data_IF_157983802053
#
_entry.id   IF_157983802053
#
_cell.length_a   1.000
_cell.length_b   1.000
_cell.length_c   1.000
_cell.angle_alpha   90.00
_cell.angle_beta   90.00
_cell.angle_gamma   90.00
#
_symmetry.space_group_name_H-M   'P 1'
#
loop_
_entity.id
_entity.type
_entity.pdbx_description
1 polymer ?
#
# COMPACT_ATOMS: atom_id res chain seq x y z
N UNK A 1 -20.13 -3.23 17.31
CA UNK A 1 -18.50 -3.67 17.07
C UNK A 1 -18.07 -3.78 15.89
N UNK A 2 -16.49 -3.80 16.18
CA UNK A 2 -15.51 -3.42 15.42
C UNK A 2 -15.50 -5.07 14.66
N UNK A 3 -15.46 -5.41 13.00
CA UNK A 3 -14.60 -6.37 12.52
C UNK A 3 -13.39 -6.32 12.07
N UNK A 4 -12.51 -5.97 12.66
CA UNK A 4 -11.03 -5.05 12.34
C UNK A 4 -10.14 -6.84 12.63
N UNK A 5 -9.56 -7.22 11.61
CA UNK A 5 -8.50 -7.54 12.12
C UNK A 5 -7.41 -6.25 12.82
N UNK A 6 -6.68 -6.46 13.55
CA UNK A 6 -5.75 -5.69 13.65
C UNK A 6 -4.21 -5.93 13.91
N UNK A 7 -3.12 -5.38 14.20
CA UNK A 7 -2.23 -5.22 13.82
C UNK A 7 -1.31 -6.54 14.71
N UNK A 8 -2.18 -6.62 15.97
CA UNK A 8 -1.95 -7.58 17.02
C UNK A 8 -2.01 -8.97 16.83
N UNK A 9 -3.69 -8.79 15.72
CA UNK A 9 -3.69 -10.47 15.21
C UNK A 9 -2.99 -11.11 14.39
N UNK A 10 -2.43 -9.85 13.06
CA UNK A 10 -1.19 -10.18 12.07
C UNK A 10 0.00 -10.38 12.84
N UNK A 11 0.57 -10.07 13.90
CA UNK A 11 2.07 -10.36 14.41
C UNK A 11 1.24 -12.38 14.91
N UNK A 12 0.27 -12.37 15.53
CA UNK A 12 -0.10 -13.76 15.99
C UNK A 12 0.05 -14.67 14.98
N UNK A 13 -0.25 -14.23 13.67
CA UNK A 13 -0.94 -15.30 12.37
C UNK A 13 0.97 -15.13 11.95
N UNK A 14 1.42 -14.50 11.94
CA UNK A 14 2.91 -14.04 11.30
C UNK A 14 3.67 -15.31 12.29
N UNK A 15 3.86 -14.88 13.34
CA UNK A 15 4.37 -16.17 14.22
C UNK A 15 4.28 -17.74 14.06
N UNK A 16 2.94 -17.58 13.97
CA UNK A 16 2.53 -18.97 13.36
C UNK A 16 2.70 -19.69 12.46
N UNK A 17 3.10 -18.74 11.38
CA UNK A 17 3.37 -18.94 9.86
C UNK A 17 4.97 -19.18 9.70
N UNK A 18 5.34 -18.46 10.69
CA UNK A 18 7.21 -18.52 10.09
C UNK A 18 7.97 -19.55 11.58
N UNK A 19 7.55 -19.36 12.42
CA UNK A 19 7.75 -20.06 13.50
C UNK A 19 8.28 -18.98 14.60
N UNK A 20 8.40 -17.48 13.92
CA UNK A 20 9.01 -16.77 14.85
C UNK A 20 8.34 -16.46 16.69
N UNK A 21 8.91 -16.01 17.51
CA UNK A 21 8.09 -15.66 18.51
C UNK A 21 7.37 -14.28 18.35
N UNK A 22 6.41 -14.00 19.05
CA UNK A 22 5.90 -12.69 18.50
C UNK A 22 5.95 -11.56 18.56
N UNK A 23 7.66 -11.79 19.67
CA UNK A 23 8.05 -10.06 19.51
C UNK A 23 9.00 -9.98 18.36
N UNK A 24 9.82 -10.55 17.72
CA UNK A 24 10.58 -11.13 16.06
C UNK A 24 9.28 -10.96 15.16
N UNK A 25 7.98 -11.15 15.22
CA UNK A 25 7.33 -10.84 14.67
C UNK A 25 6.71 -9.41 13.85
N UNK A 26 6.71 -9.05 15.50
CA UNK A 26 6.48 -7.59 15.34
C UNK A 26 7.06 -6.32 14.79
N UNK A 27 8.61 -7.05 15.51
CA UNK A 27 9.42 -6.24 14.89
C UNK A 27 9.71 -6.25 12.97
N UNK A 28 9.32 -7.47 12.46
CA UNK A 28 9.30 -7.92 11.32
C UNK A 28 8.33 -7.08 10.62
N UNK A 29 7.07 -7.12 11.07
CA UNK A 29 6.13 -6.50 10.61
C UNK A 29 6.03 -4.59 10.56
N UNK A 30 6.62 -4.22 11.55
CA UNK A 30 6.83 -2.74 11.75
C UNK A 30 8.11 -2.52 10.67
N UNK A 31 9.00 -3.20 10.81
CA UNK A 31 9.74 -3.09 9.16
C UNK A 31 9.71 -2.69 8.14
N UNK A 32 8.67 -4.02 7.96
CA UNK A 32 7.93 -3.96 6.73
C UNK A 32 7.04 -2.48 6.31
N UNK A 33 5.97 -2.16 7.42
CA UNK A 33 5.51 -1.32 7.71
C UNK A 33 5.95 -0.01 7.21
N UNK A 34 6.94 0.27 7.81
CA UNK A 34 7.96 1.67 6.96
C UNK A 34 8.71 1.52 6.19
N UNK A 35 9.38 0.15 5.95
CA UNK A 35 10.06 -0.14 4.53
C UNK A 35 9.57 0.48 3.42
N UNK A 36 8.19 0.01 3.21
CA UNK A 36 7.42 0.11 1.69
C UNK A 36 7.17 1.82 1.74
N UNK A 37 6.87 2.46 2.98
CA UNK A 37 7.02 3.85 2.52
C UNK A 37 7.64 4.68 2.01
N UNK A 38 9.04 4.16 2.47
CA UNK A 38 10.37 4.57 2.43
C UNK A 38 10.93 4.44 0.94
N UNK A 39 10.53 3.22 0.58
CA UNK A 39 10.63 2.98 -0.80
C UNK A 39 9.85 3.99 -1.83
N UNK A 40 8.39 3.87 -1.55
CA UNK A 40 7.65 4.16 -2.80
C UNK A 40 7.84 5.46 -2.54
N UNK A 41 8.73 6.21 -1.72
CA UNK A 41 8.80 7.83 -1.51
C UNK A 41 10.38 8.01 -2.59
N UNK A 42 11.39 7.07 -2.51
CA UNK A 42 12.34 6.76 -3.24
C UNK A 42 12.41 6.66 -4.37
N UNK A 43 10.75 5.99 -4.96
CA UNK A 43 10.30 5.90 -6.56
C UNK A 43 9.60 7.01 -7.30
N UNK A 44 8.98 7.97 -5.60
CA UNK A 44 8.31 9.10 -6.58
C UNK A 44 8.98 10.12 -6.82
N UNK A 45 10.43 9.97 -6.45
CA UNK A 45 11.18 11.27 -6.65
C UNK A 45 11.98 10.85 -8.41
N UNK A 46 11.58 9.68 -8.69
CA UNK A 46 12.11 9.91 -10.21
C UNK A 46 10.82 9.68 -11.24
N UNK A 47 11.28 9.88 -12.87
CA UNK A 47 10.49 10.17 -13.47
C UNK A 47 9.75 9.25 -13.41
N UNK A 48 8.57 8.92 -14.01
CA UNK A 48 7.34 7.87 -14.16
C UNK A 48 8.16 6.67 -14.96
N UNK A 49 8.57 7.05 -16.01
CA UNK A 49 9.32 5.97 -16.76
C UNK A 49 10.20 4.87 -16.14
N UNK A 50 11.18 5.97 -14.78
CA UNK A 50 12.07 4.94 -14.22
C UNK A 50 11.80 4.46 -13.20
N UNK A 51 10.46 4.26 -12.26
CA UNK A 51 10.11 4.03 -11.27
C UNK A 51 9.72 2.69 -11.24
N UNK A 52 10.54 2.06 -10.10
CA UNK A 52 10.47 0.78 -9.98
C UNK A 52 8.93 0.24 -9.14
N UNK A 53 8.15 -1.03 -9.40
CA UNK A 53 7.74 -1.26 -8.15
C UNK A 53 7.99 -2.12 -7.19
N UNK A 54 7.69 -2.18 -6.00
CA UNK A 54 7.77 -2.91 -4.99
C UNK A 54 6.84 -4.51 -5.52
N UNK A 55 7.54 -6.10 -5.64
CA UNK A 55 7.06 -6.62 -6.57
C UNK A 55 7.61 -8.05 -5.41
N UNK A 56 6.27 -8.19 -4.51
CA UNK A 56 5.95 -9.37 -3.92
C UNK A 56 5.23 -10.68 -4.25
N UNK A 57 6.07 -11.41 -4.59
CA UNK A 57 5.84 -12.59 -6.11
C UNK A 57 4.84 -13.83 -5.72
N UNK A 58 3.59 -14.12 -6.12
CA UNK A 58 1.97 -14.51 -5.71
C UNK A 58 1.49 -13.15 -4.78
N UNK A 59 1.85 -12.03 -4.07
CA UNK A 59 1.06 -11.40 -3.16
C UNK A 59 0.57 -10.43 -4.04
N UNK A 60 1.55 -9.33 -4.69
CA UNK A 60 0.78 -8.08 -5.38
C UNK A 60 1.83 -7.31 -5.24
N UNK A 61 1.46 -6.21 -6.02
CA UNK A 61 2.72 -4.96 -6.09
C UNK A 61 2.44 -3.78 -5.85
N UNK A 62 3.41 -2.57 -5.08
CA UNK A 62 2.97 -1.53 -4.60
C UNK A 62 3.42 -0.90 -6.01
N UNK A 63 3.31 0.85 -6.23
CA UNK A 63 3.29 1.19 -7.34
C UNK A 63 3.18 2.54 -7.02
N UNK A 64 3.88 3.55 -7.56
CA UNK A 64 3.35 5.31 -7.15
C UNK A 64 3.23 5.86 -8.82
N UNK A 65 1.92 5.87 -8.64
CA UNK A 65 1.56 6.51 -10.35
C UNK A 65 0.96 8.06 -9.81
N UNK A 66 0.87 8.79 -11.10
CA UNK A 66 1.36 10.21 -10.99
C UNK A 66 -0.76 10.52 -11.64
N UNK A 67 -0.85 11.48 -10.78
CA UNK A 67 -2.36 11.55 -11.23
C UNK A 67 -2.07 13.43 -11.72
N UNK A 68 -2.73 13.80 -12.68
CA UNK A 68 -2.80 14.76 -13.21
C UNK A 68 -3.11 15.81 -12.46
N UNK A 69 -2.96 17.01 -13.07
CA UNK A 69 -4.36 18.30 -12.28
C UNK A 69 -4.96 18.55 -12.94
N UNK A 70 -6.28 18.75 -12.26
CA UNK A 70 -7.39 18.62 -13.22
C UNK A 70 -8.43 19.48 -12.35
N UNK A 71 -9.28 20.37 -12.97
CA UNK A 71 -10.71 21.29 -12.75
C UNK A 71 -11.69 19.97 -12.17
N UNK A 72 -11.93 20.52 -10.55
CA UNK A 72 -12.88 19.89 -9.69
C UNK A 72 -13.74 21.25 -9.48
N UNK A 73 -15.09 20.54 -8.76
CA UNK A 73 -16.39 22.01 -8.53
C UNK A 73 -16.13 21.72 -6.91
N UNK A 74 -16.21 22.59 -6.34
CA UNK A 74 -15.99 22.76 -4.99
C UNK A 74 -17.55 22.67 -4.63
N UNK A 75 -18.18 21.81 -4.04
CA UNK A 75 -19.37 21.02 -3.50
C UNK A 75 -20.05 22.57 -2.86
N UNK A 76 -19.39 23.11 -2.03
CA UNK A 76 -19.92 24.00 -1.33
C UNK A 76 -20.30 25.40 -1.70
N UNK A 77 -19.50 25.69 -2.31
CA UNK A 77 -19.88 27.00 -2.95
C UNK A 77 -20.28 26.80 -4.91
N UNK A 78 -19.82 25.48 -5.48
CA UNK A 78 -20.47 25.10 -6.96
C UNK A 78 -19.28 25.78 -7.81
N UNK A 79 -18.24 26.66 -7.36
CA UNK A 79 -17.31 27.34 -7.81
C UNK A 79 -16.31 26.24 -8.64
N UNK A 80 -15.87 26.36 -9.23
CA UNK A 80 -14.99 25.70 -10.00
C UNK A 80 -13.46 25.45 -9.29
N UNK A 81 -12.66 24.95 -9.15
CA UNK A 81 -11.18 25.00 -8.77
C UNK A 81 -10.42 23.73 -9.39
N UNK A 82 -9.34 24.06 -9.20
CA UNK A 82 -8.01 23.66 -9.57
C UNK A 82 -7.23 22.30 -8.68
N UNK A 83 -7.24 21.28 -8.78
CA UNK A 83 -7.23 20.00 -8.57
C UNK A 83 -5.67 19.71 -8.83
N UNK A 84 -4.32 19.99 -7.91
CA UNK A 84 -3.01 20.02 -8.12
C UNK A 84 -2.52 18.72 -8.38
N UNK A 85 -1.74 18.08 -9.71
CA UNK A 85 -1.17 17.39 -9.58
C UNK A 85 -0.43 16.82 -8.52
N UNK A 86 -0.61 15.27 -8.35
CA UNK A 86 0.17 14.56 -7.04
C UNK A 86 0.33 13.24 -7.21
N UNK A 87 1.37 12.87 -6.28
CA UNK A 87 1.59 11.18 -6.89
C UNK A 87 1.23 10.53 -5.89
N UNK A 88 0.37 9.39 -6.23
CA UNK A 88 -0.98 8.64 -5.13
C UNK A 88 0.01 7.01 -4.90
N UNK A 89 0.17 6.26 -4.03
CA UNK A 89 0.87 5.25 -3.89
C UNK A 89 -0.31 4.39 -4.19
N UNK A 90 -0.44 3.00 -5.15
CA UNK A 90 -1.66 2.16 -5.23
C UNK A 90 -0.97 0.37 -5.11
N UNK A 91 -1.51 -0.16 -4.78
CA UNK A 91 -1.21 -1.70 -4.80
C UNK A 91 -2.48 -2.46 -4.97
N UNK A 92 -2.22 -3.46 -6.17
CA UNK A 92 -2.87 -4.72 -6.38
C UNK A 92 -2.16 -5.91 -6.03
N UNK A 93 -3.59 -6.50 -6.15
CA UNK A 93 -3.68 -8.01 -4.93
C UNK A 93 -3.18 -8.58 -6.86
N UNK A 94 -1.97 -10.20 -6.16
CA UNK A 94 -1.94 -10.88 -7.28
C UNK A 94 -3.07 -11.72 -7.98
N UNK A 95 -3.26 -12.11 -8.94
CA UNK A 95 -4.67 -13.68 -9.35
C UNK A 95 -4.46 -14.28 -8.36
N UNK A 96 -3.35 -14.99 -7.94
CA UNK A 96 -3.16 -15.99 -6.57
C UNK A 96 -3.93 -15.36 -5.34
N UNK A 97 -3.66 -14.27 -4.74
CA UNK A 97 -4.44 -14.07 -3.36
C UNK A 97 -5.91 -13.78 -4.24
N UNK A 98 -6.69 -13.00 -5.04
CA UNK A 98 -7.63 -12.98 -5.63
C UNK A 98 -8.31 -14.59 -5.44
N UNK A 99 -7.70 -15.56 -6.29
CA UNK A 99 -7.93 -17.18 -6.71
C UNK A 99 -7.78 -17.64 -4.65
N UNK A 100 -7.31 -17.37 -3.96
CA UNK A 100 -7.13 -17.90 -2.69
C UNK A 100 -8.43 -17.50 -1.76
N UNK A 101 -8.37 -16.04 -1.99
CA UNK A 101 -9.63 -15.36 -1.25
C UNK A 101 -11.19 -15.88 -1.65
N UNK A 102 -10.97 -16.39 -3.14
CA UNK A 102 -12.77 -16.57 -3.64
C UNK A 102 -12.52 -18.35 -3.64
N UNK A 103 -11.89 -18.75 -3.06
CA UNK A 103 -12.06 -20.67 -3.33
C UNK A 103 -11.56 -21.56 -4.44
#
# INVERSE_FOLDING_TARGET
MSNNITKGDLVDKIAEKSGLTKKDSKSALDGLLEAIPELLFQEANKSADERAKIQLIGFGSFEVKDRSARKGINPQTGEEMQIPARKVPAFKFSKNIKEQVNG
#
